data_IF_816971736697
#
_entry.id   IF_816971736697
#
_cell.length_a   1.000
_cell.length_b   1.000
_cell.length_c   1.000
_cell.angle_alpha   90.00
_cell.angle_beta   90.00
_cell.angle_gamma   90.00
#
_symmetry.space_group_name_H-M   'P 1'
#
loop_
_entity.id
_entity.type
_entity.pdbx_description
1 polymer ?
#
# COMPACT_ATOMS: atom_id res chain seq x y z
N UNK A 1 -6.57 -14.62 4.07
CA UNK A 1 -6.32 -14.58 2.35
C UNK A 1 -5.80 -15.84 1.86
N UNK A 2 -6.17 -16.52 0.53
CA UNK A 2 -5.64 -17.66 0.03
C UNK A 2 -5.16 -17.62 -1.30
N UNK A 3 -4.39 -18.23 -1.77
CA UNK A 3 -3.66 -18.28 -2.64
C UNK A 3 -3.88 -19.73 -3.80
N UNK A 4 -4.01 -19.38 -4.96
CA UNK A 4 -4.59 -20.87 -5.41
C UNK A 4 -3.55 -21.08 -6.24
N UNK A 5 -2.63 -22.41 -6.34
CA UNK A 5 -2.47 -22.15 -8.01
C UNK A 5 -3.75 -23.18 -9.19
N UNK A 6 -3.46 -21.84 -10.30
CA UNK A 6 -4.39 -22.09 -11.36
C UNK A 6 -4.70 -23.72 -11.90
N UNK A 7 -3.47 -23.97 -11.85
CA UNK A 7 -3.35 -25.04 -12.78
C UNK A 7 -3.44 -25.81 -12.25
N UNK A 8 -3.30 -26.19 -10.72
CA UNK A 8 -3.76 -27.59 -9.87
C UNK A 8 -4.81 -27.20 -9.36
N UNK A 9 -5.33 -26.40 -8.88
CA UNK A 9 -6.43 -25.96 -8.36
C UNK A 9 -6.28 -25.83 -6.81
N UNK A 10 -5.04 -26.39 -6.54
CA UNK A 10 -4.96 -26.38 -4.61
C UNK A 10 -4.02 -24.83 -4.33
N UNK A 11 -4.80 -25.03 -2.95
CA UNK A 11 -3.86 -23.59 -1.88
C UNK A 11 -2.65 -23.90 -2.07
N UNK A 12 -1.82 -22.80 -2.18
CA UNK A 12 0.01 -23.20 -1.85
C UNK A 12 -0.10 -22.12 -1.03
N UNK A 13 -0.84 -20.85 -0.31
CA UNK A 13 -0.72 -20.13 0.54
C UNK A 13 -2.19 -19.74 1.22
N UNK A 14 -2.07 -19.72 2.40
CA UNK A 14 -3.06 -19.26 3.32
C UNK A 14 -2.64 -18.45 4.61
N UNK A 15 -3.36 -17.70 4.82
CA UNK A 15 -3.42 -16.94 6.16
C UNK A 15 -4.51 -16.60 6.83
N UNK A 16 -4.77 -16.40 8.01
CA UNK A 16 -5.71 -16.21 8.86
C UNK A 16 -5.36 -14.66 8.78
N UNK A 17 -6.15 -13.36 8.68
CA UNK A 17 -6.19 -12.71 9.06
C UNK A 17 -5.40 -12.49 10.59
N UNK A 18 -4.39 -11.42 10.68
CA UNK A 18 -3.52 -11.16 11.59
C UNK A 18 -4.19 -11.08 13.26
N UNK A 19 -3.92 -12.76 14.03
CA UNK A 19 -4.83 -13.24 14.54
C UNK A 19 -4.66 -14.11 15.16
N UNK A 20 -4.96 -15.01 13.94
CA UNK A 20 -4.78 -16.53 14.11
C UNK A 20 -3.49 -17.53 15.01
N UNK A 21 -2.56 -16.36 15.59
CA UNK A 21 -1.69 -17.35 15.97
C UNK A 21 -0.63 -16.18 17.14
N UNK A 22 -1.83 -14.96 17.57
CA UNK A 22 -1.47 -14.73 19.13
C UNK A 22 -0.24 -13.52 19.13
N UNK A 23 -0.68 -12.49 18.24
CA UNK A 23 0.58 -11.22 18.03
C UNK A 23 0.25 -10.15 17.36
N UNK A 24 -0.90 -9.88 17.28
CA UNK A 24 -1.44 -8.31 16.06
C UNK A 24 -2.24 -8.00 16.95
N UNK A 25 -2.31 -6.50 16.87
CA UNK A 25 -3.34 -5.55 17.59
C UNK A 25 -4.64 -5.26 16.16
N UNK A 26 -4.32 -6.17 15.10
CA UNK A 26 -5.15 -5.85 14.32
C UNK A 26 -6.37 -6.96 14.37
N UNK A 27 -6.22 -7.84 15.04
CA UNK A 27 -7.37 -8.90 14.81
C UNK A 27 -8.45 -8.98 14.70
N UNK A 28 -8.86 -9.58 14.02
CA UNK A 28 -10.50 -9.30 13.25
C UNK A 28 -10.53 -8.06 11.91
N UNK A 29 -9.52 -7.28 11.59
CA UNK A 29 -9.43 -6.91 10.30
C UNK A 29 -9.16 -7.56 9.30
N UNK A 30 -10.40 -8.01 8.73
CA UNK A 30 -10.27 -8.40 7.28
C UNK A 30 -10.05 -7.49 6.47
N UNK A 31 -9.67 -7.63 4.91
CA UNK A 31 -9.20 -6.38 3.93
C UNK A 31 -10.59 -6.48 3.07
N UNK A 32 -10.94 -5.42 2.77
CA UNK A 32 -12.06 -4.80 2.20
C UNK A 32 -11.38 -5.24 0.50
N UNK A 33 -9.98 -4.58 0.14
CA UNK A 33 -9.57 -4.62 -1.20
C UNK A 33 -8.29 -5.74 -1.64
N UNK A 34 -7.67 -5.96 -2.22
CA UNK A 34 -6.29 -6.11 -2.58
C UNK A 34 -5.70 -6.44 -4.29
N UNK A 35 -4.94 -6.05 -3.70
CA UNK A 35 -4.43 -6.17 -5.56
C UNK A 35 -2.41 -6.51 -5.45
N UNK A 36 -1.89 -6.87 -6.83
CA UNK A 36 -0.42 -7.46 -6.55
C UNK A 36 -0.04 -6.29 -7.88
N UNK A 37 1.15 -5.40 -7.00
CA UNK A 37 2.14 -5.16 -7.73
C UNK A 37 3.11 -6.05 -8.06
N UNK A 38 2.95 -6.85 -9.56
CA UNK A 38 3.54 -7.87 -10.08
C UNK A 38 5.22 -7.49 -10.60
N UNK A 39 5.22 -6.55 -10.51
CA UNK A 39 6.84 -5.80 -10.94
C UNK A 39 7.85 -5.65 -9.53
N UNK A 40 7.44 -5.11 -8.57
CA UNK A 40 7.90 -5.46 -7.08
C UNK A 40 7.72 -6.81 -6.68
N UNK A 41 6.60 -7.71 -6.57
CA UNK A 41 6.17 -9.07 -6.47
C UNK A 41 5.66 -9.02 -5.16
N UNK A 42 4.51 -8.32 -4.71
CA UNK A 42 4.42 -7.79 -3.44
C UNK A 42 2.28 -7.82 -3.84
N UNK A 43 2.13 -8.07 -2.50
CA UNK A 43 0.35 -8.12 -2.25
C UNK A 43 0.55 -6.72 -1.37
N UNK A 44 -0.85 -5.98 -1.89
CA UNK A 44 -0.74 -4.44 -0.83
C UNK A 44 -2.41 -5.13 -0.26
N UNK A 45 -3.12 -4.81 0.42
CA UNK A 45 -4.78 -4.85 1.17
C UNK A 45 -4.87 -3.57 1.81
N UNK A 46 -6.36 -3.07 1.61
CA UNK A 46 -6.73 -2.32 2.49
C UNK A 46 -7.42 -3.02 3.60
N UNK A 47 -7.47 -2.40 4.82
CA UNK A 47 -8.19 -3.53 5.99
C UNK A 47 -9.38 -2.74 6.08
N UNK A 48 -10.43 -3.95 6.61
CA UNK A 48 -11.92 -2.81 5.97
C UNK A 48 -12.54 -2.40 7.37
N UNK A 49 -11.63 -2.35 8.85
CA UNK A 49 -11.83 -1.68 9.94
C UNK A 49 -10.57 -0.44 10.06
N UNK A 50 -10.13 -0.68 9.94
CA UNK A 50 -8.96 -0.26 10.11
C UNK A 50 -8.56 1.03 9.33
N UNK A 51 -9.26 0.65 7.60
CA UNK A 51 -8.70 1.79 6.66
C UNK A 51 -7.01 1.22 6.37
N UNK A 52 -6.30 0.45 7.16
CA UNK A 52 -4.61 0.57 7.17
C UNK A 52 -4.54 -0.34 5.36
N UNK A 53 -3.49 0.23 5.15
CA UNK A 53 -2.60 -0.35 3.71
C UNK A 53 -2.20 -0.99 4.46
N UNK A 54 -1.79 -2.49 4.14
CA UNK A 54 -0.73 -3.32 4.32
C UNK A 54 -0.02 -4.18 3.19
N UNK A 55 1.06 -4.21 3.40
CA UNK A 55 2.24 -5.26 2.08
C UNK A 55 2.58 -6.42 2.77
N UNK A 56 3.29 -7.32 1.84
CA UNK A 56 3.74 -9.05 1.96
C UNK A 56 4.48 -8.96 0.55
N UNK A 57 5.75 -9.51 1.20
CA UNK A 57 6.48 -9.96 -0.25
C UNK A 57 5.73 -11.36 -0.33
N UNK A 58 5.57 -11.47 -1.62
CA UNK A 58 5.06 -12.84 -2.25
C UNK A 58 6.43 -13.80 -2.06
N UNK A 59 7.10 -13.58 -2.39
CA UNK A 59 8.74 -14.15 -2.33
C UNK A 59 8.86 -15.20 -0.69
N UNK A 60 8.27 -14.05 -0.01
CA UNK A 60 8.40 -14.46 1.50
C UNK A 60 7.58 -14.45 2.35
N UNK A 61 6.41 -14.83 1.64
CA UNK A 61 4.91 -15.33 2.43
C UNK A 61 5.13 -16.44 3.96
N UNK A 62 4.66 -16.17 4.64
CA UNK A 62 4.29 -16.92 6.17
C UNK A 62 3.38 -16.71 6.80
N UNK A 63 2.57 -17.24 7.55
CA UNK A 63 1.94 -17.10 8.77
C UNK A 63 1.13 -15.76 8.83
N UNK A 64 2.51 -14.27 9.33
CA UNK A 64 1.56 -13.42 9.11
C UNK A 64 2.80 -12.28 8.48
N UNK A 65 2.45 -12.39 7.31
CA UNK A 65 3.39 -11.79 6.22
C UNK A 65 3.39 -10.02 6.16
N UNK A 66 2.45 -10.03 7.01
CA UNK A 66 1.68 -8.44 6.66
C UNK A 66 2.46 -7.54 7.54
N UNK A 67 3.25 -6.34 6.60
CA UNK A 67 3.93 -5.18 7.01
C UNK A 67 2.79 -4.17 6.96
N UNK A 68 2.24 -3.55 8.28
CA UNK A 68 1.25 -2.52 8.02
C UNK A 68 1.45 -1.60 8.00
N UNK A 69 1.17 -0.38 7.08
CA UNK A 69 1.52 0.94 6.63
C UNK A 69 0.28 1.97 7.42
N UNK A 70 1.00 2.87 8.42
CA UNK A 70 0.44 3.99 9.06
C UNK A 70 -0.22 4.95 7.96
N UNK A 71 -1.12 5.59 7.42
CA UNK A 71 -1.99 5.98 6.79
C UNK A 71 -1.50 7.40 7.57
N UNK A 72 -1.17 8.60 6.93
CA UNK A 72 -0.97 10.09 7.53
C UNK A 72 -1.98 10.53 8.89
N UNK A 73 -1.76 12.15 9.28
CA UNK A 73 -3.16 12.66 9.55
C UNK A 73 -4.25 12.45 9.54
N UNK A 74 -4.66 12.40 8.30
CA UNK A 74 -6.55 12.41 7.78
C UNK A 74 -7.01 11.08 8.18
N UNK A 75 -6.18 10.13 8.08
CA UNK A 75 -6.05 8.85 9.08
C UNK A 75 -6.97 7.96 8.65
N UNK A 76 -6.62 6.81 8.63
CA UNK A 76 -7.46 5.52 8.26
C UNK A 76 -8.84 5.54 8.72
N UNK A 77 -9.56 6.31 7.73
CA UNK A 77 -11.18 6.04 7.83
C UNK A 77 -11.44 4.71 7.46
N UNK A 78 -12.25 3.71 8.14
CA UNK A 78 -11.99 2.54 7.63
C UNK A 78 -12.91 1.80 6.55
N UNK A 79 -12.08 1.18 5.80
CA UNK A 79 -11.29 0.71 4.27
C UNK A 79 -13.11 -0.18 4.18
N UNK A 80 -14.45 0.04 4.27
CA UNK A 80 -14.87 -0.31 3.89
C UNK A 80 -15.42 0.15 2.42
N UNK A 81 -15.47 0.13 1.15
CA UNK A 81 -15.96 0.30 0.31
C UNK A 81 -14.68 1.13 -0.58
N UNK A 82 -13.33 0.74 -0.08
CA UNK A 82 -12.47 1.05 -0.37
C UNK A 82 -11.95 0.19 -1.84
N UNK A 83 -11.53 1.30 -2.75
CA UNK A 83 -10.86 0.09 -4.32
C UNK A 83 -9.44 0.29 -4.08
N UNK A 84 -8.32 -0.42 -4.04
CA UNK A 84 -7.14 -0.64 -4.10
C UNK A 84 -6.33 -0.89 -5.67
N UNK A 85 -5.71 0.13 -6.70
CA UNK A 85 -4.99 -0.61 -7.24
C UNK A 85 -3.48 -0.16 -7.45
N UNK A 86 -2.87 -1.49 -8.08
CA UNK A 86 -1.11 -1.13 -7.92
C UNK A 86 -0.72 -0.89 -9.45
N UNK A 87 -0.31 -0.06 -9.94
CA UNK A 87 0.12 0.53 -10.99
C UNK A 87 1.46 1.49 -10.81
N UNK A 88 2.58 1.22 -12.08
CA UNK A 88 3.50 1.26 -12.19
C UNK A 88 4.48 1.73 -10.79
N UNK A 89 3.94 0.55 -9.64
CA UNK A 89 4.78 0.17 -8.79
C UNK A 89 4.21 1.28 -7.72
N UNK A 90 3.28 1.98 -8.03
CA UNK A 90 2.19 2.88 -6.96
C UNK A 90 1.24 1.95 -6.50
N UNK A 91 0.59 2.94 -5.24
CA UNK A 91 -0.84 2.43 -4.96
C UNK A 91 -1.57 2.81 -4.68
N UNK A 92 -2.31 3.32 -5.77
CA UNK A 92 -3.62 3.75 -5.60
C UNK A 92 -4.97 3.45 -4.28
N UNK A 93 -5.16 4.38 -3.46
CA UNK A 93 -6.03 3.66 -2.82
C UNK A 93 -7.45 4.62 -2.64
N UNK A 94 -8.77 4.07 -2.87
CA UNK A 94 -9.42 5.53 -2.61
C UNK A 94 -9.85 5.48 -1.40
N UNK A 95 -10.22 6.40 -0.80
CA UNK A 95 -10.67 6.39 0.82
C UNK A 95 -12.25 7.33 0.76
N UNK A 96 -12.77 7.27 1.65
CA UNK A 96 -13.50 8.28 1.54
C UNK A 96 -13.45 10.29 1.63
N UNK A 97 -12.54 10.68 1.74
CA UNK A 97 -11.79 11.63 2.00
C UNK A 97 -11.13 12.26 0.21
N UNK A 98 -11.38 10.75 -0.40
CA UNK A 98 -10.55 11.00 -2.04
C UNK A 98 -9.36 10.08 -1.83
N UNK A 99 -8.46 10.68 -3.08
CA UNK A 99 -7.18 9.29 -3.61
C UNK A 99 -5.99 9.67 -2.72
N UNK A 100 -5.78 8.63 -1.88
CA UNK A 100 -4.37 8.20 -1.24
C UNK A 100 -3.41 7.45 -2.17
N UNK A 101 -1.98 7.73 -2.35
CA UNK A 101 -1.03 6.92 -3.49
C UNK A 101 -0.04 6.85 -2.56
N UNK A 102 0.25 5.84 -2.55
CA UNK A 102 1.06 4.90 -1.54
C UNK A 102 2.59 4.81 -2.43
N UNK A 103 4.12 5.03 -2.37
CA UNK A 103 4.58 4.95 -3.03
C UNK A 103 6.16 4.01 -1.97
N UNK A 104 7.22 3.27 -2.69
CA UNK A 104 8.08 3.27 -2.16
C UNK A 104 8.64 4.13 -2.30
N UNK A 105 9.76 4.38 -1.23
CA UNK A 105 11.04 5.15 -1.14
C UNK A 105 12.62 4.37 -1.77
N UNK A 106 13.10 5.12 -2.68
CA UNK A 106 14.24 4.50 -2.66
C UNK A 106 15.54 4.38 -1.67
N UNK A 107 16.14 3.06 -0.88
CA UNK A 107 17.05 3.11 -0.42
C UNK A 107 17.54 3.91 -0.54
N UNK A 108 17.97 5.15 0.31
CA UNK A 108 19.58 5.87 -0.18
C UNK A 108 20.30 4.87 0.36
N UNK A 109 21.00 3.86 -0.23
CA UNK A 109 22.22 3.35 0.33
C UNK A 109 22.74 4.27 1.10
N UNK A 110 22.74 3.92 2.23
CA UNK A 110 23.78 4.79 3.05
C UNK A 110 25.03 4.19 3.06
N UNK A 111 26.05 4.90 2.01
CA UNK A 111 27.43 4.52 1.59
C UNK A 111 27.80 5.05 2.97
N UNK A 112 28.59 4.12 4.03
CA UNK A 112 28.29 3.49 5.17
C UNK A 112 30.37 3.92 5.38
N UNK A 113 30.29 5.43 5.31
CA UNK A 113 31.49 6.22 5.66
C UNK A 113 30.71 6.89 6.65
N UNK A 114 31.67 5.64 7.76
CA UNK A 114 31.95 6.25 9.02
C UNK A 114 31.30 6.67 10.28
N UNK A 115 30.87 5.96 11.25
CA UNK A 115 30.73 6.49 12.44
C UNK A 115 30.92 5.21 13.55
N UNK A 116 31.82 5.32 14.90
CA UNK A 116 31.86 4.36 15.08
C UNK A 116 30.96 3.24 16.15
N UNK A 117 31.42 2.10 15.86
CA UNK A 117 30.66 0.74 16.79
C UNK A 117 30.52 1.13 18.20
N UNK A 118 29.21 1.36 18.84
CA UNK A 118 29.09 1.25 20.08
C UNK A 118 28.71 -0.48 20.67
N UNK A 119 29.34 -0.92 21.12
CA UNK A 119 28.79 -2.39 21.73
C UNK A 119 27.80 -2.24 22.97
N UNK A 120 26.49 -3.13 22.89
CA UNK A 120 25.02 -2.95 23.82
C UNK A 120 24.27 -3.32 22.99
N UNK A 121 24.05 -3.85 21.80
CA UNK A 121 22.33 -4.63 21.41
C UNK A 121 22.30 -5.91 20.37
N UNK A 122 22.98 -6.78 20.46
CA UNK A 122 22.55 -7.78 19.44
C UNK A 122 21.55 -8.46 19.06
N UNK A 123 20.67 -7.22 17.78
CA UNK A 123 20.55 -7.93 16.83
C UNK A 123 21.06 -7.28 15.37
N UNK A 124 21.79 -8.18 15.03
CA UNK A 124 22.35 -7.40 13.11
C UNK A 124 20.74 -8.01 12.95
N UNK A 125 20.27 -6.45 12.31
CA UNK A 125 19.19 -6.75 11.41
C UNK A 125 19.72 -7.65 9.98
N UNK A 126 20.09 -8.78 9.86
CA UNK A 126 20.14 -9.25 8.74
C UNK A 126 18.69 -9.49 7.91
N UNK A 127 17.89 -8.47 7.41
CA UNK A 127 17.16 -8.61 6.11
C UNK A 127 16.90 -7.62 5.41
N UNK A 128 17.52 -8.00 4.18
CA UNK A 128 16.41 -7.41 3.24
C UNK A 128 15.21 -7.51 2.51
N UNK A 129 13.97 -6.96 3.92
CA UNK A 129 13.05 -7.23 4.18
C UNK A 129 12.07 -5.73 3.69
N UNK A 130 10.78 -6.00 3.49
CA UNK A 130 9.85 -4.65 3.28
C UNK A 130 9.62 -3.83 5.18
N UNK A 131 10.13 -2.70 5.28
CA UNK A 131 10.54 -1.93 6.15
C UNK A 131 9.23 -0.90 6.00
N UNK A 132 8.00 -0.91 7.34
CA UNK A 132 7.67 0.66 6.88
C UNK A 132 7.59 1.59 6.32
N UNK A 133 8.64 2.05 7.01
CA UNK A 133 9.51 3.17 6.83
C UNK A 133 10.21 3.59 4.97
N UNK A 134 10.09 2.57 4.40
CA UNK A 134 10.66 2.69 3.01
C UNK A 134 8.85 3.08 2.13
N UNK A 135 8.40 2.93 3.01
CA UNK A 135 6.88 3.93 2.17
C UNK A 135 6.33 4.86 2.82
N UNK A 136 6.04 5.80 1.67
CA UNK A 136 5.02 7.39 1.94
C UNK A 136 3.41 6.98 1.23
N UNK A 137 3.07 8.00 1.63
CA UNK A 137 1.56 8.00 1.19
C UNK A 137 1.49 9.24 1.08
N UNK A 138 0.95 9.90 0.07
CA UNK A 138 0.42 11.27 -0.76
C UNK A 138 -1.11 11.27 -0.69
N UNK A 139 -2.13 12.51 -0.10
CA UNK A 139 -3.18 12.50 -0.56
C UNK A 139 -3.67 13.69 -1.83
N UNK A 140 -4.12 12.64 -2.73
CA UNK A 140 -4.09 13.82 -4.43
C UNK A 140 -5.40 14.42 -4.28
N UNK A 141 -5.97 14.16 -4.22
CA UNK A 141 -7.19 14.79 -4.01
C UNK A 141 -7.52 16.19 -2.76
N UNK A 142 -8.04 17.58 -3.46
CA UNK A 142 -8.26 18.29 -2.68
C UNK A 142 -9.56 18.23 -1.72
N UNK A 143 -9.79 18.77 -1.07
CA UNK A 143 -11.01 19.36 -0.27
C UNK A 143 -12.62 19.19 -1.10
N UNK A 144 -12.46 20.10 -2.19
CA UNK A 144 -13.81 19.92 -3.24
C UNK A 144 -13.49 19.03 -4.40
N UNK A 145 -12.46 18.19 -4.04
CA UNK A 145 -12.41 16.68 -5.20
C UNK A 145 -13.22 15.60 -4.28
N UNK A 146 -13.06 15.52 -2.84
CA UNK A 146 -13.44 14.92 -2.06
C UNK A 146 -14.78 14.87 -1.61
N UNK A 147 -16.12 16.14 -2.45
CA UNK A 147 -17.19 15.95 -2.06
C UNK A 147 -17.68 15.41 -3.77
N UNK A 148 -17.19 15.14 -4.16
CA UNK A 148 -17.53 14.72 -5.42
C UNK A 148 -18.09 13.02 -5.92
N UNK A 149 -17.99 12.41 -4.30
CA UNK A 149 -18.02 10.87 -3.57
C UNK A 149 -17.04 10.18 -4.17
N UNK A 150 -17.39 8.65 -3.98
CA UNK A 150 -15.86 7.89 -3.68
C UNK A 150 -15.79 7.08 -5.00
N UNK A 151 -14.34 6.97 -5.20
CA UNK A 151 -13.98 6.59 -6.24
C UNK A 151 -14.40 5.02 -6.15
N UNK A 152 -15.26 4.68 -7.50
CA UNK A 152 -15.24 3.41 -7.23
C UNK A 152 -14.77 2.23 -7.87
N UNK A 153 -13.50 2.87 -8.95
CA UNK A 153 -12.93 1.91 -9.89
C UNK A 153 -11.61 3.06 -10.44
N UNK A 154 -10.90 2.24 -10.01
CA UNK A 154 -9.09 2.72 -10.84
C UNK A 154 -8.92 1.60 -11.80
N UNK A 155 -7.99 2.44 -12.60
CA UNK A 155 -7.40 1.70 -13.90
C UNK A 155 -6.21 1.99 -14.42
N UNK A 156 -4.89 1.89 -14.55
CA UNK A 156 -3.85 2.34 -15.08
C UNK A 156 -3.59 2.18 -16.22
N UNK A 157 -3.46 3.05 -17.31
CA UNK A 157 -2.95 2.94 -18.68
C UNK A 157 -1.65 3.92 -19.44
N UNK A 158 -0.56 3.58 -20.05
CA UNK A 158 0.37 4.43 -20.37
C UNK A 158 0.66 4.95 -19.45
N UNK A 159 0.59 6.53 -19.21
CA UNK A 159 1.55 6.93 -18.28
C UNK A 159 -0.19 7.77 -17.27
N UNK A 160 -1.18 7.62 -17.66
CA UNK A 160 -2.47 7.37 -16.71
C UNK A 160 -3.02 6.97 -16.06
N UNK A 161 -3.59 7.30 -15.02
CA UNK A 161 -5.05 7.04 -14.43
C UNK A 161 -6.03 7.30 -14.11
N UNK A 162 -7.02 6.38 -14.66
CA UNK A 162 -8.79 6.17 -14.91
C UNK A 162 -9.40 5.96 -13.79
N UNK A 163 -9.69 6.93 -13.15
CA UNK A 163 -11.22 6.57 -11.99
C UNK A 163 -12.80 7.17 -12.25
N UNK A 164 -13.30 6.43 -11.62
CA UNK A 164 -14.89 6.89 -11.70
C UNK A 164 -15.22 6.94 -10.34
N UNK A 165 -16.10 7.60 -10.24
CA UNK A 165 -16.69 7.79 -8.70
C UNK A 165 -18.51 7.53 -8.71
N UNK A 166 -19.03 7.24 -7.64
CA UNK A 166 -20.49 6.99 -7.24
C UNK A 166 -21.35 7.53 -7.57
N UNK A 167 -21.27 9.23 -8.06
CA UNK A 167 -22.25 10.15 -7.94
C UNK A 167 -21.74 11.18 -9.30
N UNK A 168 -20.80 10.54 -10.01
CA UNK A 168 -20.26 10.93 -11.23
C UNK A 168 -20.65 10.00 -12.84
N UNK A 169 -21.35 10.34 -13.61
CA UNK A 169 -21.59 10.14 -15.11
C UNK A 169 -20.20 10.26 -15.90
N UNK A 170 -18.77 10.17 -15.34
CA UNK A 170 -17.82 10.31 -16.38
C UNK A 170 -16.66 9.46 -15.91
N UNK A 171 -15.66 9.52 -16.44
CA UNK A 171 -14.29 8.95 -15.84
C UNK A 171 -13.19 10.09 -15.82
N UNK A 172 -12.38 10.43 -14.89
CA UNK A 172 -11.53 11.01 -14.12
C UNK A 172 -10.49 10.41 -14.78
N UNK A 173 -9.26 11.39 -15.23
CA UNK A 173 -7.93 11.34 -15.97
C UNK A 173 -7.20 12.01 -15.37
N UNK A 174 -5.82 11.25 -14.58
CA UNK A 174 -4.94 11.66 -14.28
C UNK A 174 -3.28 11.78 -14.19
N UNK A 175 -2.95 12.20 -14.89
CA UNK A 175 -1.46 11.88 -15.74
C UNK A 175 -0.59 12.64 -14.80
N UNK A 176 0.40 11.92 -14.64
CA UNK A 176 1.57 12.16 -13.76
C UNK A 176 2.88 13.20 -14.71
N UNK A 177 2.37 14.24 -13.73
CA UNK A 177 3.38 14.88 -14.69
C UNK A 177 4.86 15.00 -14.15
N UNK A 178 5.57 15.12 -15.26
CA UNK A 178 6.99 15.34 -15.33
C UNK A 178 7.46 16.25 -14.61
N UNK A 179 6.89 17.75 -14.38
CA UNK A 179 6.95 18.61 -13.54
C UNK A 179 7.24 18.73 -12.24
N UNK A 180 6.53 17.19 -11.57
CA UNK A 180 6.53 17.58 -10.08
C UNK A 180 7.32 16.78 -9.44
N UNK A 181 8.42 16.45 -10.15
CA UNK A 181 9.82 16.39 -9.70
C UNK A 181 10.76 17.61 -10.18
N UNK A 182 10.93 18.06 -8.75
CA UNK A 182 12.06 19.49 -8.13
C UNK A 182 11.13 20.78 -8.04
N UNK A 183 10.56 20.79 -6.94
CA UNK A 183 10.79 22.47 -6.63
C UNK A 183 11.63 21.98 -5.38
N UNK A 184 12.88 22.21 -5.36
CA UNK A 184 13.82 22.44 -4.52
C UNK A 184 13.94 24.24 -3.91
N UNK A 185 13.29 24.50 -2.99
CA UNK A 185 12.88 26.13 -2.40
C UNK A 185 14.66 26.16 -2.22
N UNK A 186 15.44 26.66 -2.85
CA UNK A 186 16.63 27.16 -2.33
C UNK A 186 16.67 28.27 -1.72
#
# INVERSE_FOLDING_TARGET
MRLWDIRSGKVVWETSEPGGAGRSSRFGDPFADANVDVKQQTIYKVCSKSGDVAVADLRRLSNDPWVYMSSGPRGSGGGYGSVLHCYKSQVFVSRKDGLEVWSRLEERCCDTGNLAEQPGTKERPNSEGIIERNYRSTYMDTEEDAKRGMIQMMEGGGDRLFSTREDMQGVEVWESSRLAGAISLS
#
